data_IF_584013732262
#
_entry.id   IF_584013732262
#
_cell.length_a   1.000
_cell.length_b   1.000
_cell.length_c   1.000
_cell.angle_alpha   90.00
_cell.angle_beta   90.00
_cell.angle_gamma   90.00
#
_symmetry.space_group_name_H-M   'P 1'
#
loop_
_entity.id
_entity.type
_entity.pdbx_description
1 polymer ?
#
# COMPACT_ATOMS: atom_id res chain seq x y z
N UNK A 1 10.40 -17.33 -8.32
CA UNK A 1 10.60 -15.48 -8.87
C UNK A 1 9.37 -15.63 -9.59
N UNK A 2 8.73 -13.82 -9.81
CA UNK A 2 7.15 -14.22 -9.58
C UNK A 2 7.02 -14.73 -11.40
N UNK A 3 5.98 -15.18 -12.33
CA UNK A 3 5.81 -15.17 -13.91
C UNK A 3 5.83 -13.83 -14.17
N UNK A 4 6.51 -13.46 -15.32
CA UNK A 4 6.51 -12.12 -16.17
C UNK A 4 5.04 -11.68 -16.35
N UNK A 5 4.26 -12.68 -16.78
CA UNK A 5 2.65 -12.28 -16.86
C UNK A 5 2.16 -11.73 -15.92
N UNK A 6 2.32 -12.65 -14.70
CA UNK A 6 2.27 -12.16 -13.25
C UNK A 6 2.10 -10.62 -12.67
N UNK A 7 3.41 -10.38 -12.97
CA UNK A 7 3.77 -8.94 -13.00
C UNK A 7 3.32 -8.20 -13.85
N UNK A 8 3.44 -7.93 -15.20
CA UNK A 8 2.48 -7.57 -15.83
C UNK A 8 1.19 -7.18 -15.67
N UNK A 9 0.29 -8.19 -15.11
CA UNK A 9 -0.92 -7.91 -14.39
C UNK A 9 -0.94 -7.12 -13.33
N UNK A 10 -0.04 -7.01 -12.51
CA UNK A 10 -0.26 -6.60 -11.01
C UNK A 10 0.13 -4.86 -11.71
N UNK A 11 1.04 -4.72 -12.76
CA UNK A 11 1.61 -3.45 -13.15
C UNK A 11 0.03 -2.87 -13.83
N UNK A 12 -0.42 -3.45 -14.84
CA UNK A 12 -1.80 -2.69 -15.42
C UNK A 12 -2.69 -2.46 -14.11
N UNK A 13 -2.62 -3.42 -12.95
CA UNK A 13 -3.81 -3.30 -12.17
C UNK A 13 -3.29 -1.58 -11.92
N UNK A 14 -2.07 -1.78 -10.68
CA UNK A 14 -1.91 -0.61 -10.08
C UNK A 14 -0.96 1.15 -10.86
N UNK A 15 -0.99 0.18 -11.98
CA UNK A 15 -0.39 1.66 -13.00
C UNK A 15 -1.13 3.24 -12.65
N UNK A 16 -0.97 4.10 -12.38
CA UNK A 16 -1.20 5.37 -12.38
C UNK A 16 -1.46 5.88 -13.78
N UNK A 17 -0.57 5.74 -14.67
CA UNK A 17 -1.04 6.05 -15.60
C UNK A 17 -0.01 5.22 -16.59
N UNK A 18 -0.03 5.00 -18.12
CA UNK A 18 -0.57 3.62 -18.98
C UNK A 18 1.45 3.28 -18.85
N UNK A 19 2.28 4.41 -19.08
CA UNK A 19 3.70 4.32 -19.08
C UNK A 19 4.37 4.17 -17.59
N UNK A 20 3.78 4.14 -16.33
CA UNK A 20 3.86 3.88 -15.03
C UNK A 20 4.65 2.31 -14.31
N UNK A 21 5.44 2.62 -14.73
CA UNK A 21 6.04 1.11 -14.30
C UNK A 21 7.19 1.22 -12.79
N UNK A 22 7.22 2.18 -12.55
CA UNK A 22 8.06 2.38 -11.93
C UNK A 22 7.41 3.34 -10.28
N UNK A 23 6.36 3.37 -10.16
CA UNK A 23 5.57 4.07 -8.96
C UNK A 23 5.62 3.31 -7.82
N UNK A 24 5.64 3.88 -6.87
CA UNK A 24 5.99 3.42 -5.10
C UNK A 24 4.80 2.80 -5.26
N UNK A 25 3.57 2.66 -5.66
CA UNK A 25 2.30 1.70 -5.59
C UNK A 25 2.60 0.62 -6.32
N UNK A 26 3.20 0.52 -7.49
CA UNK A 26 3.29 -0.68 -8.40
C UNK A 26 4.69 -1.86 -7.41
N UNK A 27 5.28 -0.75 -7.37
CA UNK A 27 6.23 -1.71 -6.76
C UNK A 27 6.00 -2.00 -4.90
N UNK A 28 4.84 -1.59 -4.65
CA UNK A 28 4.11 -1.98 -3.23
C UNK A 28 3.56 -3.44 -3.44
N UNK A 29 2.92 -3.30 -4.62
CA UNK A 29 1.82 -4.45 -5.04
C UNK A 29 2.53 -6.03 -5.41
N UNK A 30 3.53 -5.41 -6.27
CA UNK A 30 4.93 -6.71 -6.95
C UNK A 30 5.37 -7.52 -5.54
N UNK A 31 5.57 -6.58 -4.37
CA UNK A 31 6.52 -6.98 -3.19
C UNK A 31 4.83 -7.89 -2.48
N UNK A 32 3.96 -7.35 -2.56
CA UNK A 32 2.71 -7.99 -1.85
C UNK A 32 2.72 -9.27 -2.79
N UNK A 33 2.65 -9.46 -3.90
CA UNK A 33 2.53 -11.18 -4.24
C UNK A 33 3.99 -11.56 -4.22
N UNK A 34 4.67 -10.87 -4.04
CA UNK A 34 5.84 -11.85 -4.12
C UNK A 34 6.50 -12.55 -2.17
N UNK A 35 5.74 -11.55 -1.51
CA UNK A 35 5.66 -11.82 0.16
C UNK A 35 4.54 -12.75 0.18
N UNK A 36 3.31 -13.02 -0.68
CA UNK A 36 2.69 -14.22 -0.63
C UNK A 36 2.87 -15.09 -0.93
N UNK A 37 3.38 -15.21 -2.01
CA UNK A 37 4.37 -16.31 -2.76
C UNK A 37 5.26 -17.24 -1.77
N UNK A 38 6.28 -16.35 -1.47
CA UNK A 38 7.38 -16.90 -0.15
C UNK A 38 6.64 -17.05 0.85
N UNK A 39 5.90 -16.91 1.63
CA UNK A 39 5.09 -17.28 2.56
C UNK A 39 4.63 -18.70 2.34
N UNK A 40 3.59 -18.61 1.02
CA UNK A 40 2.93 -20.06 0.68
C UNK A 40 3.84 -21.17 0.59
N UNK A 41 5.34 -20.99 0.83
CA UNK A 41 7.06 -21.87 0.35
C UNK A 41 7.10 -22.26 1.40
N UNK A 42 7.80 -21.28 2.14
CA UNK A 42 7.94 -21.04 3.74
C UNK A 42 7.10 -22.53 4.74
N UNK A 43 5.65 -22.05 4.70
CA UNK A 43 4.73 -22.94 4.85
C UNK A 43 5.34 -24.54 4.62
N UNK A 44 5.50 -24.79 3.59
CA UNK A 44 5.68 -26.29 3.52
C UNK A 44 7.27 -26.32 3.94
N UNK A 45 8.23 -25.78 3.67
CA UNK A 45 9.50 -25.33 3.74
C UNK A 45 10.23 -24.75 5.29
N UNK A 46 9.51 -25.31 6.58
CA UNK A 46 10.13 -24.42 7.48
C UNK A 46 11.61 -24.41 7.74
N UNK A 47 12.30 -24.86 7.34
CA UNK A 47 13.54 -25.18 7.80
C UNK A 47 14.23 -24.39 6.79
N UNK A 48 13.72 -23.58 5.54
CA UNK A 48 14.75 -22.75 4.83
C UNK A 48 15.14 -21.61 5.69
N UNK A 49 15.81 -21.34 6.21
CA UNK A 49 16.25 -20.05 7.29
C UNK A 49 16.71 -19.06 5.94
N UNK A 50 17.29 -19.18 4.66
CA UNK A 50 17.93 -18.35 3.86
C UNK A 50 16.56 -17.89 2.92
N UNK A 51 15.20 -18.42 2.44
CA UNK A 51 14.05 -18.23 2.08
C UNK A 51 13.27 -16.96 3.12
N UNK A 52 13.44 -17.37 4.51
CA UNK A 52 12.96 -16.55 5.67
C UNK A 52 13.68 -15.34 5.44
N UNK A 53 15.07 -14.68 5.84
CA UNK A 53 15.86 -14.01 5.37
C UNK A 53 15.21 -12.96 4.28
N UNK A 54 15.48 -13.55 2.78
CA UNK A 54 14.61 -13.12 1.87
C UNK A 54 13.68 -12.38 2.01
N UNK A 55 12.23 -13.21 3.07
CA UNK A 55 11.05 -12.69 2.98
C UNK A 55 11.28 -11.64 3.74
N UNK A 56 11.96 -11.67 5.13
CA UNK A 56 12.01 -10.73 5.37
C UNK A 56 12.45 -9.01 5.18
N UNK A 57 13.74 -9.25 4.19
CA UNK A 57 14.51 -8.31 3.53
C UNK A 57 12.98 -7.42 2.17
N UNK A 58 12.36 -8.47 1.88
CA UNK A 58 11.04 -7.65 0.87
C UNK A 58 10.19 -7.18 2.12
N UNK A 59 9.65 -7.25 3.16
CA UNK A 59 8.81 -6.73 4.09
C UNK A 59 9.18 -5.48 4.49
N UNK A 60 10.38 -5.09 4.94
CA UNK A 60 11.28 -4.14 5.51
C UNK A 60 11.19 -3.46 4.10
N UNK A 61 11.96 -3.49 2.73
CA UNK A 61 11.69 -2.86 1.55
C UNK A 61 9.90 -2.28 1.67
N UNK A 62 9.00 -3.00 1.14
CA UNK A 62 7.59 -2.89 1.28
C UNK A 62 7.26 -1.79 2.17
N UNK A 63 7.78 -1.97 3.92
CA UNK A 63 7.59 -1.02 5.28
C UNK A 63 8.38 0.41 4.54
N UNK A 64 9.31 0.74 4.19
CA UNK A 64 10.15 1.77 3.44
C UNK A 64 9.37 2.54 2.28
N UNK A 65 8.67 1.94 1.45
CA UNK A 65 7.95 2.38 0.55
C UNK A 65 6.99 2.95 0.93
N UNK A 66 6.11 1.77 1.65
CA UNK A 66 5.06 2.45 2.17
C UNK A 66 5.32 3.57 3.10
N UNK A 67 6.21 4.16 3.88
CA UNK A 67 6.41 5.49 5.00
C UNK A 67 6.94 5.83 3.89
N UNK A 68 7.44 6.18 2.21
CA UNK A 68 8.00 6.98 1.64
C UNK A 68 6.46 7.56 1.06
N UNK A 69 5.93 6.45 0.60
CA UNK A 69 4.37 6.97 0.26
C UNK A 69 3.37 7.83 0.74
N UNK A 70 3.61 7.52 2.30
CA UNK A 70 2.85 8.54 3.29
C UNK A 70 3.20 9.61 3.09
N UNK A 71 4.51 10.00 2.97
CA UNK A 71 5.12 11.29 3.13
C UNK A 71 4.62 12.17 1.88
N UNK A 72 4.87 11.52 0.76
CA UNK A 72 4.65 11.99 -0.76
C UNK A 72 3.32 12.47 -1.14
N UNK A 73 2.11 11.18 -0.87
CA UNK A 73 1.13 11.20 -1.10
C UNK A 73 -0.05 10.52 0.06
N UNK A 74 -0.44 11.02 1.09
CA UNK A 74 -0.79 10.19 1.81
C UNK A 74 -2.39 9.26 1.22
N UNK A 75 -2.96 10.52 -0.14
CA UNK A 75 -4.24 10.16 -0.55
C UNK A 75 -3.88 8.15 -1.28
N UNK A 76 -2.90 8.27 -1.94
CA UNK A 76 -2.92 7.20 -2.66
C UNK A 76 -1.93 6.09 -1.82
N UNK A 77 -1.55 6.53 -0.27
CA UNK A 77 -1.18 5.45 0.55
C UNK A 77 -2.66 4.78 0.93
N UNK A 78 -3.58 5.76 1.43
CA UNK A 78 -4.82 5.21 2.28
C UNK A 78 -5.44 4.56 0.85
N UNK A 79 -5.33 4.59 -0.36
CA UNK A 79 -5.93 3.56 -1.23
C UNK A 79 -5.18 2.70 -1.41
N UNK A 80 -3.90 2.31 -1.59
CA UNK A 80 -3.06 0.99 -1.53
C UNK A 80 -3.61 0.26 -0.11
N UNK A 81 -3.82 1.06 1.11
CA UNK A 81 -3.72 0.46 2.35
C UNK A 81 -5.06 -0.30 2.05
N UNK A 82 -5.63 0.19 1.87
CA UNK A 82 -7.46 -0.50 0.97
C UNK A 82 -7.42 -1.35 0.20
N UNK A 83 -6.75 -1.66 -0.71
CA UNK A 83 -6.57 -2.44 -1.72
C UNK A 83 -5.94 -3.53 -1.51
N UNK A 84 -4.31 -3.33 -0.72
CA UNK A 84 -3.94 -4.49 -0.67
C UNK A 84 -4.03 -5.27 0.84
N UNK A 85 -5.50 -4.77 1.29
CA UNK A 85 -5.79 -4.91 3.26
C UNK A 85 -4.40 -5.41 4.31
N UNK A 86 -3.77 -4.54 3.66
CA UNK A 86 -2.45 -4.76 4.85
C UNK A 86 -3.08 -3.61 6.38
N UNK A 87 -2.96 -4.80 6.96
CA UNK A 87 -2.91 -4.40 8.74
C UNK A 87 -2.41 -3.19 9.02
N UNK A 88 -2.77 -2.25 8.91
CA UNK A 88 -2.00 -1.31 9.71
C UNK A 88 -1.70 -0.80 10.59
N UNK A 89 -0.15 -1.40 10.72
CA UNK A 89 0.46 -1.42 12.12
C UNK A 89 0.26 -0.15 12.88
N UNK A 90 -0.43 0.04 14.07
CA UNK A 90 -0.87 0.45 14.82
C UNK A 90 -0.32 2.19 14.66
N UNK A 91 -0.92 3.21 14.41
CA UNK A 91 -0.84 4.56 15.16
C UNK A 91 -1.17 5.66 14.04
N UNK A 92 -1.53 5.51 12.98
CA UNK A 92 -1.82 6.74 12.22
C UNK A 92 -3.39 7.04 11.63
N UNK A 93 -4.48 5.94 11.73
CA UNK A 93 -5.76 6.19 11.28
C UNK A 93 -6.59 6.89 12.49
N UNK A 94 -5.82 6.78 14.28
CA UNK A 94 -6.80 7.59 14.95
C UNK A 94 -6.20 9.00 14.92
N UNK A 95 -5.72 9.84 14.08
CA UNK A 95 -5.67 11.08 14.47
C UNK A 95 -5.45 11.64 13.64
N UNK A 96 -5.98 11.63 11.87
CA UNK A 96 -6.85 12.19 10.93
C UNK A 96 -8.22 12.14 10.42
N UNK A 97 -9.07 11.56 11.80
CA UNK A 97 -9.92 11.15 11.19
C UNK A 97 -10.85 12.60 12.46
N UNK A 98 -10.11 13.21 13.35
CA UNK A 98 -11.00 13.61 14.37
C UNK A 98 -10.02 15.38 14.29
N UNK A 99 -9.68 15.71 13.07
CA UNK A 99 -9.46 16.90 13.17
C UNK A 99 -9.56 18.01 11.63
N UNK A 100 -10.71 16.93 11.38
CA UNK A 100 -11.59 17.91 9.88
C UNK A 100 -12.76 17.84 10.36
N UNK A 101 -13.37 18.40 11.54
CA UNK A 101 -14.73 18.54 12.00
C UNK A 101 -14.86 19.66 12.03
N UNK A 102 -13.84 20.78 12.36
CA UNK A 102 -14.22 22.19 12.84
C UNK A 102 -13.34 22.64 11.64
N UNK A 103 -14.03 24.16 11.35
CA UNK A 103 -13.61 24.85 9.93
C UNK A 103 -13.86 24.41 8.69
N UNK A 104 -14.24 25.02 7.69
CA UNK A 104 -15.05 26.34 7.46
C UNK A 104 -16.07 26.24 6.56
N UNK A 105 -17.53 26.12 6.95
CA UNK A 105 -18.72 27.27 6.57
C UNK A 105 -18.85 27.68 4.76
N UNK A 106 -19.56 27.85 4.24
CA UNK A 106 -20.77 29.37 4.11
C UNK A 106 -22.03 28.64 3.15
N UNK A 107 -22.62 29.69 2.73
CA UNK A 107 -23.55 30.80 3.62
C UNK A 107 -24.78 30.34 4.07
N UNK A 108 -25.24 31.13 5.59
CA UNK A 108 -26.70 31.94 5.48
C UNK A 108 -26.81 33.27 4.70
N UNK A 109 -27.73 33.12 3.88
CA UNK A 109 -28.86 34.52 3.41
C UNK A 109 -29.20 33.82 1.79
N UNK A 110 -30.39 34.87 1.85
CA UNK A 110 -31.23 35.29 2.84
C UNK A 110 -32.75 35.44 2.53
N UNK A 111 -33.68 35.82 3.09
CA UNK A 111 -34.89 36.50 2.60
C UNK A 111 -36.42 34.95 2.28
N UNK A 112 -37.30 34.79 3.57
CA UNK A 112 -38.67 35.57 3.45
C UNK A 112 -39.78 34.78 2.79
N UNK A 113 -40.65 33.97 3.10
CA UNK A 113 -41.96 34.44 2.38
C UNK A 113 -43.38 33.86 3.25
#
# INVERSE_FOLDING_TARGET
MLDKNLKEKIIEKFKTHENDTGSTEVQIAILTEEIKQLLGHLKTHKKDNSSRRGLLRKVNERRRLLKYLENENPKSYLNIIATLKLKKTATMAAKQLAEEEDEVVIPASPVAE
#
